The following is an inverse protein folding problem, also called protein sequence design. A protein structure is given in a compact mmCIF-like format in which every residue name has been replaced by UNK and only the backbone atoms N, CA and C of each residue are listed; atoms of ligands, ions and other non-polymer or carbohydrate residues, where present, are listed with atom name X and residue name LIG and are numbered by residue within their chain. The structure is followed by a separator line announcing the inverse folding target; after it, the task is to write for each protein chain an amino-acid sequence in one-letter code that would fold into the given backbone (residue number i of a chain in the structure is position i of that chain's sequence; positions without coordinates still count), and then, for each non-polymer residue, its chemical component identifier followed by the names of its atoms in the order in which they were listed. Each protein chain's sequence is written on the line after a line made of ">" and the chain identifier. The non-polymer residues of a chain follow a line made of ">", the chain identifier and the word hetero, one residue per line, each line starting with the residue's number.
data_IF_799767862880
#
_entry.id   IF_799767862880
#
_cell.length_a   1.000
_cell.length_b   1.000
_cell.length_c   1.000
_cell.angle_alpha   90.00
_cell.angle_beta   90.00
_cell.angle_gamma   90.00
#
_symmetry.space_group_name_H-M   'P 1'
#
loop_
_entity.id
_entity.type
_entity.pdbx_description
1 polymer ?
#
# COMPACT_ATOMS: atom_id res chain seq x y z
N UNK A 1 8.44 39.42 49.23
CA UNK A 1 9.52 39.18 48.24
C UNK A 1 9.46 37.84 47.74
N UNK A 2 8.90 38.06 46.63
CA UNK A 2 8.55 36.61 45.49
C UNK A 2 9.29 36.92 44.45
N UNK A 3 10.16 35.16 44.52
CA UNK A 3 11.35 35.28 43.41
C UNK A 3 10.10 34.74 42.18
N UNK A 4 9.92 35.13 41.37
CA UNK A 4 9.53 34.67 40.03
C UNK A 4 11.01 34.03 39.16
N UNK A 5 10.72 32.69 39.10
CA UNK A 5 12.05 32.03 38.43
C UNK A 5 11.24 32.17 37.03
N UNK A 6 12.63 32.38 35.84
CA UNK A 6 12.44 32.74 34.92
C UNK A 6 11.98 31.07 34.24
N UNK A 7 11.23 31.33 32.75
CA UNK A 7 10.70 30.19 31.53
C UNK A 7 11.52 29.91 31.10
N UNK A 8 12.16 28.23 31.14
CA UNK A 8 13.18 27.98 30.31
C UNK A 8 12.61 27.47 28.52
N UNK A 9 12.74 28.38 27.89
CA UNK A 9 12.66 28.70 26.63
C UNK A 9 13.14 27.01 25.89
N UNK A 10 12.49 26.16 25.46
CA UNK A 10 12.45 25.01 24.74
C UNK A 10 12.90 24.95 23.29
N UNK A 11 14.29 24.55 23.06
CA UNK A 11 14.74 24.32 21.92
C UNK A 11 13.70 24.65 20.48
N UNK A 12 13.78 25.34 19.75
CA UNK A 12 13.10 25.52 18.92
C UNK A 12 13.97 23.99 17.67
N UNK A 13 13.05 23.01 17.36
CA UNK A 13 13.46 21.60 16.52
C UNK A 13 13.07 22.85 15.48
N UNK A 14 13.93 22.68 14.07
CA UNK A 14 13.37 22.58 12.77
C UNK A 14 12.27 21.72 12.53
N UNK A 15 11.23 22.46 12.12
CA UNK A 15 10.21 21.57 11.32
C UNK A 15 11.42 20.86 10.43
N UNK A 16 11.30 19.32 10.41
CA UNK A 16 11.68 18.41 9.12
C UNK A 16 11.16 18.20 8.39
N UNK A 17 11.69 18.39 7.13
CA UNK A 17 10.59 18.32 5.87
C UNK A 17 10.21 17.03 5.74
N UNK A 18 8.79 16.74 4.84
CA UNK A 18 8.24 15.60 4.75
C UNK A 18 8.14 15.09 3.87
N UNK A 19 8.86 13.74 3.29
CA UNK A 19 9.41 12.64 2.14
C UNK A 19 7.97 11.99 2.19
N UNK A 20 7.22 12.71 1.34
CA UNK A 20 5.63 11.95 1.08
C UNK A 20 5.63 11.21 -0.23
N UNK A 21 6.41 10.76 -1.10
CA UNK A 21 6.21 10.45 -2.16
C UNK A 21 6.15 8.46 -2.46
N UNK A 22 7.10 8.12 -1.35
CA UNK A 22 6.89 6.62 -1.64
C UNK A 22 6.33 6.26 -0.54
N UNK A 23 5.26 6.62 0.54
CA UNK A 23 4.55 6.26 1.69
C UNK A 23 3.10 6.49 1.01
N UNK A 24 2.78 7.41 0.27
CA UNK A 24 1.79 7.57 -0.64
C UNK A 24 1.02 6.63 -1.51
N UNK A 25 2.16 6.82 -2.03
CA UNK A 25 2.30 5.29 -3.37
C UNK A 25 1.55 4.30 -2.82
N UNK A 26 2.07 3.70 -1.33
CA UNK A 26 1.95 2.37 -0.55
C UNK A 26 0.25 2.41 -0.07
N UNK A 27 -0.01 3.72 0.02
CA UNK A 27 -1.55 3.41 0.92
C UNK A 27 -2.74 3.93 0.29
N UNK A 28 -2.46 4.43 -0.98
CA UNK A 28 -3.80 5.01 -1.87
C UNK A 28 -3.93 4.78 -3.34
N UNK A 29 -3.17 3.81 -3.27
CA UNK A 29 -3.79 2.63 -4.52
C UNK A 29 -5.00 2.91 -4.79
N UNK A 30 -6.18 3.04 -3.71
CA UNK A 30 -7.19 2.71 -3.42
C UNK A 30 -8.03 3.44 -4.51
N UNK A 31 -7.77 4.90 -5.10
CA UNK A 31 -8.32 5.68 -5.58
C UNK A 31 -8.25 5.63 -7.30
N UNK A 32 -7.67 4.68 -7.73
CA UNK A 32 -7.13 4.86 -9.07
C UNK A 32 -8.31 3.89 -9.84
N UNK A 33 -9.56 3.16 -9.17
CA UNK A 33 -10.01 2.37 -9.85
C UNK A 33 -11.68 2.51 -9.68
N UNK A 34 -11.88 3.81 -9.35
CA UNK A 34 -13.20 4.09 -9.41
C UNK A 34 -14.16 5.05 -10.43
N UNK A 35 -14.50 4.08 -11.54
CA UNK A 35 -14.88 4.62 -12.30
C UNK A 35 -16.88 4.50 -11.86
N UNK A 36 -16.78 5.82 -11.40
CA UNK A 36 -18.10 6.16 -11.09
C UNK A 36 -18.80 6.67 -12.53
N UNK A 37 -19.66 6.36 -12.93
CA UNK A 37 -20.87 6.49 -14.12
C UNK A 37 -21.57 8.00 -13.57
N UNK A 38 -20.69 9.35 -14.11
CA UNK A 38 -21.25 10.72 -13.92
C UNK A 38 -21.97 11.22 -14.85
N UNK A 39 -23.11 11.54 -15.35
CA UNK A 39 -23.66 12.36 -15.67
C UNK A 39 -23.19 13.11 -16.83
N UNK A 40 -23.54 13.50 -17.78
CA UNK A 40 -22.47 14.30 -18.73
C UNK A 40 -23.63 15.63 -19.12
N UNK A 41 -22.68 16.79 -18.68
CA UNK A 41 -22.99 18.18 -18.82
C UNK A 41 -21.65 18.17 -20.22
N UNK A 42 -22.65 18.52 -21.43
CA UNK A 42 -21.83 19.10 -22.70
C UNK A 42 -21.04 20.56 -22.22
N UNK A 43 -19.22 19.82 -22.45
CA UNK A 43 -18.40 20.62 -22.18
C UNK A 43 -18.40 20.96 -23.94
N UNK A 44 -17.12 22.18 -24.25
CA UNK A 44 -16.74 22.52 -25.16
C UNK A 44 -15.64 21.77 -25.75
N UNK A 45 -15.74 21.33 -27.19
CA UNK A 45 -14.68 20.38 -27.75
C UNK A 45 -13.16 20.66 -27.58
N UNK A 46 -12.43 19.77 -26.99
CA UNK A 46 -10.55 20.07 -26.44
C UNK A 46 -10.30 19.79 -28.00
N UNK A 47 -9.04 20.88 -27.74
CA UNK A 47 -7.89 20.48 -29.16
C UNK A 47 -7.37 19.19 -29.19
N UNK A 48 -7.45 18.81 -29.94
CA UNK A 48 -6.81 17.35 -30.88
C UNK A 48 -5.34 16.90 -30.23
N UNK A 49 -5.77 16.08 -28.40
CA UNK A 49 -4.73 15.28 -28.10
C UNK A 49 -4.19 14.42 -28.64
N UNK A 50 -2.64 13.82 -29.15
CA UNK A 50 -2.38 12.46 -29.22
C UNK A 50 -3.18 11.49 -28.36
N UNK A 51 -3.86 10.53 -28.75
CA UNK A 51 -4.13 9.38 -27.83
C UNK A 51 -2.56 8.97 -26.99
N UNK A 52 -2.57 8.82 -25.57
CA UNK A 52 -1.65 7.95 -24.90
C UNK A 52 -0.69 6.68 -25.50
N UNK A 53 -1.63 6.09 -26.52
CA UNK A 53 -0.90 4.61 -27.12
C UNK A 53 -0.02 4.63 -28.21
N UNK A 54 0.12 6.28 -28.48
CA UNK A 54 1.03 6.87 -29.89
C UNK A 54 2.38 7.05 -28.91
N UNK A 55 2.46 7.67 -28.17
CA UNK A 55 3.27 8.16 -26.91
C UNK A 55 4.69 6.77 -26.36
N UNK A 56 5.99 6.40 -26.97
CA UNK A 56 6.18 5.48 -26.59
C UNK A 56 6.96 5.34 -25.55
N UNK A 57 6.77 7.04 -24.63
CA UNK A 57 7.28 7.29 -23.36
C UNK A 57 5.87 6.79 -22.60
N UNK A 58 4.79 6.36 -23.07
CA UNK A 58 3.74 6.18 -21.98
C UNK A 58 3.91 4.75 -21.57
N UNK A 59 3.49 4.65 -20.08
CA UNK A 59 3.62 3.08 -19.59
C UNK A 59 2.18 2.66 -20.55
N UNK A 60 3.03 1.08 -20.84
CA UNK A 60 1.72 0.04 -20.92
C UNK A 60 0.09 0.42 -20.45
N UNK A 61 -1.08 0.61 -20.73
CA UNK A 61 -1.62 0.66 -19.94
C UNK A 61 -2.18 -1.03 -19.06
N UNK A 62 -2.95 -0.78 -17.93
CA UNK A 62 -3.62 -2.09 -17.27
C UNK A 62 -4.49 -2.57 -18.62
N UNK A 63 -4.56 -3.82 -18.77
CA UNK A 63 -5.31 -4.72 -19.74
C UNK A 63 -6.80 -4.91 -18.85
N UNK A 64 -7.82 -4.34 -20.22
CA UNK A 64 -9.09 -4.30 -19.88
C UNK A 64 -9.52 -5.35 -20.38
N UNK A 65 -9.15 -6.16 -21.34
CA UNK A 65 -9.76 -7.35 -21.96
C UNK A 65 -10.03 -8.90 -20.97
N UNK A 66 -11.04 -9.34 -20.76
CA UNK A 66 -11.45 -9.96 -20.06
C UNK A 66 -10.98 -11.40 -20.43
N UNK A 67 -10.72 -11.29 -21.65
CA UNK A 67 -10.02 -12.56 -22.29
C UNK A 67 -8.65 -13.15 -22.00
N UNK A 68 -7.96 -12.27 -22.00
CA UNK A 68 -6.58 -11.92 -21.15
C UNK A 68 -6.42 -12.22 -19.82
N UNK A 69 -7.79 -11.72 -19.18
CA UNK A 69 -7.48 -12.32 -18.01
C UNK A 69 -7.93 -13.63 -17.42
N UNK A 70 -8.93 -14.09 -18.69
CA UNK A 70 -9.30 -15.28 -18.10
C UNK A 70 -7.74 -16.33 -18.62
N UNK A 71 -7.31 -15.89 -20.20
CA UNK A 71 -6.36 -16.91 -20.17
C UNK A 71 -4.76 -16.80 -19.01
N UNK A 72 -4.89 -15.94 -18.89
CA UNK A 72 -4.10 -16.14 -17.68
C UNK A 72 -4.16 -16.88 -16.29
N UNK A 73 -5.69 -16.31 -15.71
CA UNK A 73 -6.11 -17.48 -14.68
C UNK A 73 -5.98 -18.89 -14.69
N UNK A 74 -5.58 -19.15 -16.39
CA UNK A 74 -5.48 -21.15 -16.27
C UNK A 74 -3.79 -21.34 -16.76
N UNK A 75 -3.08 -20.29 -16.24
CA UNK A 75 -1.29 -21.04 -16.30
C UNK A 75 -1.30 -21.00 -14.63
N UNK A 76 -0.71 -22.01 -14.21
CA UNK A 76 0.01 -22.31 -13.43
C UNK A 76 0.78 -20.81 -13.15
N UNK A 77 0.36 -20.68 -11.21
CA UNK A 77 0.77 -19.36 -10.69
C UNK A 77 1.68 -19.75 -9.43
N UNK A 78 3.05 -19.63 -9.44
CA UNK A 78 3.56 -19.80 -7.92
C UNK A 78 3.32 -18.94 -6.91
N UNK A 79 3.18 -19.41 -5.85
CA UNK A 79 2.84 -18.65 -4.62
C UNK A 79 4.09 -17.54 -4.04
N UNK A 80 3.58 -16.41 -4.36
CA UNK A 80 3.97 -14.83 -4.74
C UNK A 80 3.69 -14.12 -2.89
N UNK A 81 4.83 -13.47 -2.87
CA UNK A 81 4.96 -12.68 -1.19
C UNK A 81 4.93 -13.84 0.07
N UNK A 82 4.48 -12.93 0.46
CA UNK A 82 4.79 -14.34 1.98
C UNK A 82 3.23 -14.18 2.68
N UNK A 83 2.86 -15.54 3.00
CA UNK A 83 1.59 -16.12 3.78
C UNK A 83 1.90 -16.53 5.17
N UNK A 84 1.63 -16.63 6.24
CA UNK A 84 2.16 -16.95 7.46
C UNK A 84 0.26 -17.68 7.82
N UNK A 85 0.65 -18.54 8.37
CA UNK A 85 -0.61 -19.20 9.21
C UNK A 85 -0.41 -18.82 10.98
N UNK A 86 -1.33 -18.12 11.13
CA UNK A 86 -1.57 -17.39 12.71
C UNK A 86 -2.56 -18.69 13.53
N UNK A 87 -1.77 -18.84 14.39
CA UNK A 87 -2.67 -20.11 15.37
C UNK A 87 -2.36 -19.56 16.84
N UNK A 88 -4.01 -19.83 17.59
CA UNK A 88 -4.16 -19.55 19.38
C UNK A 88 -5.11 -20.70 19.70
N UNK A 89 -4.62 -21.96 20.69
CA UNK A 89 -5.81 -22.66 20.80
C UNK A 89 -6.33 -23.04 19.56
N UNK A 90 -7.69 -23.32 19.70
CA UNK A 90 -8.09 -24.06 18.23
C UNK A 90 -8.45 -22.64 17.29
N UNK A 91 -8.05 -21.41 17.19
CA UNK A 91 -8.38 -20.42 16.63
C UNK A 91 -7.31 -20.48 15.18
N UNK A 92 -7.04 -20.51 14.14
CA UNK A 92 -6.23 -20.57 12.97
C UNK A 92 -6.99 -19.54 11.90
N UNK A 93 -5.78 -18.78 11.69
CA UNK A 93 -6.18 -17.98 10.14
C UNK A 93 -5.01 -17.68 9.87
N UNK A 94 -5.12 -16.93 8.47
CA UNK A 94 -3.95 -17.02 7.41
C UNK A 94 -3.61 -15.58 7.25
N UNK A 95 -2.46 -15.13 7.14
CA UNK A 95 -2.12 -13.63 7.17
C UNK A 95 -1.52 -13.34 5.56
N UNK A 96 -1.76 -12.85 4.74
CA UNK A 96 -0.56 -12.74 3.64
C UNK A 96 -0.19 -10.87 3.26
N UNK A 97 1.14 -10.68 3.37
CA UNK A 97 1.58 -9.66 3.24
C UNK A 97 1.57 -9.24 1.63
N UNK A 98 0.46 -8.20 1.64
CA UNK A 98 -0.23 -7.29 0.44
C UNK A 98 0.87 -6.36 -0.29
N UNK A 99 0.71 -5.63 -1.51
CA UNK A 99 1.32 -5.02 -1.96
C UNK A 99 0.34 -3.90 -2.99
N UNK A 100 0.49 -2.56 -3.00
CA UNK A 100 -0.60 -2.19 -3.99
C UNK A 100 -0.74 -1.75 -5.24
N UNK A 101 0.65 -2.30 -5.48
CA UNK A 101 0.99 -2.45 -7.37
C UNK A 101 1.10 -3.96 -7.94
N UNK A 102 1.65 -4.21 -9.06
CA UNK A 102 1.94 -5.58 -8.90
C UNK A 102 1.96 -5.99 -10.70
N UNK A 103 1.45 -6.76 -11.01
CA UNK A 103 1.36 -7.21 -12.54
C UNK A 103 0.67 -8.42 -12.89
N UNK A 104 0.02 -8.11 -14.04
CA UNK A 104 -1.26 -9.75 -14.25
C UNK A 104 -1.04 -10.48 -13.79
N UNK A 105 0.13 -11.49 -12.93
CA UNK A 105 -0.13 -12.23 -13.28
C UNK A 105 0.21 -12.57 -11.49
N UNK A 106 0.08 -11.57 -10.46
CA UNK A 106 0.20 -11.20 -9.68
C UNK A 106 -0.92 -11.43 -8.87
N UNK A 107 -2.33 -11.02 -9.67
CA UNK A 107 -3.51 -11.22 -9.03
C UNK A 107 -4.32 -12.62 -8.62
N UNK A 108 -3.45 -13.62 -9.80
CA UNK A 108 -3.82 -15.13 -9.60
C UNK A 108 -2.88 -15.81 -8.29
N UNK A 109 -3.30 -15.94 -7.03
CA UNK A 109 -2.56 -16.50 -6.39
C UNK A 109 -2.19 -18.10 -6.32
N UNK A 110 -1.05 -18.21 -5.88
CA UNK A 110 -0.28 -19.68 -6.16
C UNK A 110 -1.02 -20.77 -4.69
N UNK A 111 -0.56 -21.93 -5.13
CA UNK A 111 -1.38 -23.09 -4.85
C UNK A 111 -1.48 -23.21 -3.09
N UNK A 112 -1.19 -22.51 -2.40
CA UNK A 112 -0.83 -22.65 -0.61
C UNK A 112 -2.17 -21.61 -0.64
N UNK A 113 -1.58 -19.98 -0.95
CA UNK A 113 -2.29 -18.98 -0.93
C UNK A 113 -3.76 -18.85 -1.47
N UNK A 114 -3.97 -19.56 -2.59
CA UNK A 114 -4.98 -19.94 -2.83
C UNK A 114 -5.89 -21.12 -2.14
N UNK A 115 -5.63 -21.82 -1.56
CA UNK A 115 -5.71 -22.97 -0.52
C UNK A 115 -6.48 -22.24 0.33
N UNK A 116 -5.77 -21.48 1.29
CA UNK A 116 -6.11 -20.37 2.24
C UNK A 116 -7.22 -19.60 2.37
N UNK A 117 -6.93 -18.69 1.00
CA UNK A 117 -8.09 -17.87 0.69
C UNK A 117 -9.33 -18.74 0.20
N UNK A 118 -9.28 -19.85 -0.32
CA UNK A 118 -11.29 -20.89 -0.87
C UNK A 118 -11.49 -20.92 0.36
N UNK A 119 -10.64 -21.58 1.73
CA UNK A 119 -11.11 -22.05 2.89
C UNK A 119 -11.64 -20.85 3.89
N UNK A 120 -11.16 -19.84 3.52
CA UNK A 120 -11.50 -18.72 4.69
C UNK A 120 -12.81 -18.51 4.07
N UNK A 121 -13.94 -18.10 4.98
CA UNK A 121 -15.31 -17.99 4.95
C UNK A 121 -15.16 -15.73 4.70
N UNK A 122 -14.33 -15.45 5.26
CA UNK A 122 -13.92 -14.26 4.92
C UNK A 122 -12.88 -13.43 4.78
N UNK A 123 -13.07 -12.45 4.37
CA UNK A 123 -11.40 -11.70 3.80
C UNK A 123 -11.60 -10.80 5.30
N UNK A 124 -10.08 -10.43 5.64
CA UNK A 124 -10.03 -8.86 6.40
C UNK A 124 -9.05 -8.13 5.08
N UNK A 125 -9.39 -7.01 5.10
CA UNK A 125 -8.18 -6.09 4.25
C UNK A 125 -7.81 -4.71 5.36
N UNK A 126 -6.62 -4.39 5.51
CA UNK A 126 -6.82 -2.86 5.71
C UNK A 126 -7.89 -1.70 5.96
N UNK A 127 -8.11 -1.70 4.63
CA UNK A 127 -9.71 -1.05 4.03
C UNK A 127 -10.47 -2.22 3.01
N UNK A 128 -11.47 -1.88 2.86
CA UNK A 128 -12.23 -2.33 1.65
C UNK A 128 -12.32 -1.27 0.61
N UNK A 129 -11.17 -1.27 -0.59
CA UNK A 129 -11.07 -0.29 -1.61
C UNK A 129 -12.25 -0.15 -2.68
N UNK A 130 -13.15 -0.96 -2.32
CA UNK A 130 -14.41 -0.96 -3.08
C UNK A 130 -15.86 -0.80 -2.66
N UNK A 131 -15.58 -0.68 -1.51
CA UNK A 131 -16.84 -0.18 -0.43
C UNK A 131 -17.14 1.74 -0.71
N UNK A 132 -18.18 1.61 -1.43
CA UNK A 132 -18.48 2.90 -1.59
C UNK A 132 -18.61 4.20 0.20
N UNK A 133 -18.56 3.99 0.95
CA UNK A 133 -18.80 4.32 1.89
C UNK A 133 -16.84 4.60 2.41
N UNK A 134 -15.64 3.58 2.24
CA UNK A 134 -14.30 4.09 2.08
C UNK A 134 -14.11 4.81 1.41
N UNK A 135 -14.73 4.74 -0.13
CA UNK A 135 -14.12 5.82 -1.25
C UNK A 135 -14.42 6.86 -0.90
N UNK A 136 -16.04 7.26 -0.18
CA UNK A 136 -16.55 8.34 -0.34
C UNK A 136 -15.88 9.43 1.16
N UNK A 137 -15.48 8.77 2.42
CA UNK A 137 -14.50 9.40 3.34
C UNK A 137 -12.89 9.34 2.28
N UNK A 138 -12.47 8.72 1.28
CA UNK A 138 -11.06 9.10 1.39
C UNK A 138 -10.97 10.33 0.36
N UNK A 139 -12.44 10.51 -0.50
CA UNK A 139 -12.27 11.47 -1.67
C UNK A 139 -13.06 12.82 -0.70
N UNK A 140 -13.46 12.84 0.41
CA UNK A 140 -13.68 13.71 1.19
C UNK A 140 -12.77 14.38 1.78
N UNK A 141 -11.84 13.30 2.51
CA UNK A 141 -10.27 14.24 3.30
C UNK A 141 -9.69 14.76 1.78
N UNK A 142 -9.28 14.33 1.10
CA UNK A 142 -8.71 14.59 -0.32
C UNK A 142 -9.26 16.07 -0.87
N UNK A 143 -10.51 16.05 -0.86
CA UNK A 143 -11.04 17.65 -1.07
C UNK A 143 -10.76 18.69 0.14
N UNK A 144 -10.87 18.24 0.99
CA UNK A 144 -10.59 19.11 2.36
C UNK A 144 -8.96 19.42 2.05
N UNK A 145 -8.00 18.63 2.34
CA UNK A 145 -6.80 18.73 2.20
C UNK A 145 -6.66 19.10 1.02
N UNK A 146 -6.65 19.57 -0.57
CA UNK A 146 -7.29 20.33 -1.42
C UNK A 146 -7.32 21.72 -1.11
N UNK A 147 -8.63 22.14 -0.26
CA UNK A 147 -8.82 23.47 0.34
C UNK A 147 -7.38 24.52 0.79
N UNK A 148 -6.89 23.43 1.60
CA UNK A 148 -5.59 23.87 2.42
C UNK A 148 -4.50 23.83 1.82
N UNK A 149 -3.88 23.32 0.40
CA UNK A 149 -3.01 23.33 -0.50
C UNK A 149 -3.14 23.95 -1.69
N UNK A 150 -4.34 25.15 -1.64
CA UNK A 150 -4.89 25.99 -2.32
C UNK A 150 -3.83 27.01 -2.63
N UNK A 151 -3.73 27.70 -1.24
CA UNK A 151 -2.53 28.82 -1.13
C UNK A 151 -1.39 28.34 -1.28
N UNK A 152 -0.59 27.51 -0.68
CA UNK A 152 0.60 27.18 -1.13
C UNK A 152 0.30 27.10 -2.63
N UNK A 153 0.22 26.51 -3.64
CA UNK A 153 0.05 26.45 -4.70
C UNK A 153 -0.40 27.62 -5.71
N UNK A 154 -0.93 28.66 -5.01
CA UNK A 154 -1.47 29.89 -5.73
C UNK A 154 0.15 31.00 -5.69
N UNK A 155 0.71 30.55 -4.42
CA UNK A 155 2.20 31.41 -3.95
C UNK A 155 3.33 30.17 -4.85
N UNK A 156 3.02 29.54 -5.22
CA UNK A 156 4.10 28.81 -5.83
C UNK A 156 4.07 28.22 -7.57
N UNK A 157 3.07 29.25 -8.28
CA UNK A 157 2.63 28.83 -9.44
C UNK A 157 3.33 28.22 -10.31
N UNK A 158 4.80 27.85 -10.39
CA UNK A 158 5.93 27.15 -10.80
C UNK A 158 5.54 25.67 -10.54
N UNK A 159 5.19 25.23 -9.52
CA UNK A 159 5.27 24.01 -8.97
C UNK A 159 3.52 23.13 -9.54
N UNK A 160 2.72 24.03 -9.75
CA UNK A 160 1.77 23.89 -10.70
C UNK A 160 2.25 23.60 -12.35
N UNK A 161 2.79 24.59 -12.78
CA UNK A 161 3.27 24.33 -14.15
C UNK A 161 4.24 23.04 -14.45
N UNK A 162 4.96 22.59 -13.29
CA UNK A 162 5.64 21.80 -13.49
C UNK A 162 4.81 20.62 -13.29
N UNK A 163 4.28 20.42 -12.33
CA UNK A 163 3.26 19.25 -12.18
C UNK A 163 2.44 18.96 -13.44
N UNK A 164 1.69 20.51 -13.67
CA UNK A 164 0.96 20.14 -14.94
C UNK A 164 1.88 18.97 -16.26
N UNK A 165 3.00 19.62 -16.54
CA UNK A 165 3.95 19.31 -17.52
C UNK A 165 3.97 17.92 -17.53
N UNK A 166 4.72 17.20 -15.88
CA UNK A 166 5.06 16.04 -15.38
C UNK A 166 4.31 15.12 -15.70
N UNK A 167 2.27 15.77 -16.36
CA UNK A 167 1.20 14.24 -15.98
C UNK A 167 1.21 14.58 -17.43
N UNK A 168 1.49 15.51 -18.17
CA UNK A 168 1.10 14.95 -19.85
C UNK A 168 2.84 14.34 -20.23
N UNK A 169 4.03 14.63 -19.69
CA UNK A 169 5.27 13.75 -20.27
C UNK A 169 4.72 12.12 -19.95
N UNK A 170 4.03 12.07 -18.63
CA UNK A 170 3.50 10.47 -18.22
C UNK A 170 2.44 10.13 -18.62
N UNK A 171 1.83 10.96 -18.94
CA UNK A 171 0.51 10.03 -19.95
C UNK A 171 -0.14 9.63 -18.87
N UNK A 172 -0.61 10.85 -17.75
CA UNK A 172 -1.48 10.98 -16.92
C UNK A 172 -2.64 10.97 -17.79
N UNK A 173 -4.01 10.68 -17.42
CA UNK A 173 -5.48 10.49 -18.51
C UNK A 173 -5.84 11.68 -18.07
N UNK A 174 -6.09 12.38 -18.65
CA UNK A 174 -6.22 13.83 -18.36
C UNK A 174 -8.10 13.87 -17.71
N UNK A 175 -8.70 13.26 -17.89
CA UNK A 175 -9.96 13.19 -17.03
C UNK A 175 -9.75 12.79 -15.59
N UNK A 176 -8.37 12.51 -15.22
CA UNK A 176 -8.30 11.90 -13.95
C UNK A 176 -7.53 12.63 -13.47
N UNK A 177 -6.73 13.56 -14.32
CA UNK A 177 -5.64 14.94 -13.79
C UNK A 177 -6.61 16.05 -13.56
N UNK A 178 -8.34 16.19 -14.55
CA UNK A 178 -9.27 17.23 -14.13
C UNK A 178 -9.97 17.17 -12.73
N UNK A 179 -10.24 15.83 -12.46
CA UNK A 179 -11.08 15.63 -11.40
C UNK A 179 -10.27 15.65 -10.37
N UNK A 180 -8.86 15.13 -10.11
CA UNK A 180 -8.26 14.81 -9.02
C UNK A 180 -7.79 16.52 -8.72
N UNK A 181 -8.15 17.78 -8.19
CA UNK A 181 -7.83 18.82 -8.03
C UNK A 181 -6.71 18.80 -6.76
N UNK A 182 -7.17 18.19 -5.93
CA UNK A 182 -5.84 18.33 -5.18
C UNK A 182 -4.47 17.67 -5.10
N UNK A 183 -3.36 18.27 -4.63
CA UNK A 183 -2.31 18.29 -4.62
C UNK A 183 -1.95 17.23 -4.36
N UNK A 184 -2.07 16.60 -3.55
CA UNK A 184 -1.95 15.06 -3.01
C UNK A 184 -2.41 14.08 -3.92
N UNK A 185 -3.51 13.97 -4.44
CA UNK A 185 -4.21 13.00 -5.53
C UNK A 185 -3.45 13.28 -6.67
N UNK A 186 -2.82 14.61 -7.29
CA UNK A 186 -1.75 14.38 -8.09
C UNK A 186 -0.57 14.03 -8.47
N UNK A 187 -0.45 14.46 -6.98
CA UNK A 187 1.46 13.40 -6.57
C UNK A 187 1.52 12.06 -6.91
N UNK A 188 0.28 11.61 -6.37
CA UNK A 188 -0.03 10.35 -6.09
C UNK A 188 -0.31 9.92 -7.63
N UNK A 189 -0.82 10.11 -8.50
CA UNK A 189 -1.46 10.20 -10.02
C UNK A 189 0.12 9.76 -10.54
N UNK A 190 0.95 11.14 -10.34
CA UNK A 190 2.03 11.06 -11.19
C UNK A 190 3.16 9.83 -10.61
N UNK A 191 3.57 9.39 -9.24
CA UNK A 191 4.23 8.36 -8.89
C UNK A 191 3.59 6.96 -9.52
N UNK A 192 2.32 7.11 -9.56
CA UNK A 192 1.33 5.60 -9.89
C UNK A 192 1.87 5.57 -11.85
N UNK A 193 1.62 6.51 -12.10
CA UNK A 193 2.38 6.29 -13.70
C UNK A 193 3.68 6.14 -13.48
N UNK A 194 4.58 6.60 -13.24
CA UNK A 194 6.42 6.69 -13.12
C UNK A 194 6.55 5.26 -12.56
N UNK A 195 5.80 4.78 -11.49
CA UNK A 195 5.76 3.31 -11.51
C UNK A 195 5.52 1.91 -12.38
N UNK A 196 4.44 2.47 -13.09
CA UNK A 196 3.88 2.06 -13.99
C UNK A 196 4.68 1.88 -15.65
N UNK A 197 5.54 2.88 -15.59
CA UNK A 197 6.64 2.61 -16.58
C UNK A 197 7.88 1.30 -16.28
N UNK A 198 7.41 0.90 -15.28
CA UNK A 198 8.55 -0.08 -14.50
C UNK A 198 7.84 -1.63 -14.65
N UNK A 199 6.73 -1.53 -15.30
CA UNK A 199 5.76 -2.97 -15.30
C UNK A 199 4.55 -2.83 -13.89
N UNK A 200 4.86 -2.49 -12.78
CA UNK A 200 4.09 -2.24 -11.74
C UNK A 200 2.42 -1.35 -12.03
N UNK A 201 1.49 -2.05 -11.95
CA UNK A 201 0.31 -1.62 -12.11
C UNK A 201 -0.43 -0.84 -11.02
N UNK A 202 -1.21 -0.16 -10.40
CA UNK A 202 -1.89 0.13 -9.51
C UNK A 202 -2.97 -0.94 -9.82
N UNK A 203 -3.79 -1.04 -10.80
CA UNK A 203 -4.75 -2.25 -11.41
C UNK A 203 -4.16 -3.40 -11.29
N UNK A 204 -3.23 -4.13 -10.51
CA UNK A 204 -2.80 -5.25 -9.88
C UNK A 204 -2.39 -5.33 -8.87
N UNK A 205 -2.75 -4.53 -8.43
CA UNK A 205 -2.56 -3.96 -6.12
C UNK A 205 -3.62 -5.00 -6.15
N UNK A 206 -2.44 -6.08 -4.81
CA UNK A 206 -2.96 -7.24 -4.47
C UNK A 206 -4.76 -6.89 -3.52
N UNK A 207 -4.61 -6.25 -2.81
CA UNK A 207 -5.44 -5.80 -1.82
C UNK A 207 -7.11 -5.50 -2.69
N UNK A 208 -6.83 -4.23 -3.76
CA UNK A 208 -8.09 -4.18 -4.76
C UNK A 208 -8.29 -5.32 -5.55
N UNK A 209 -7.47 -6.59 -5.96
CA UNK A 209 -7.95 -7.44 -6.58
C UNK A 209 -8.62 -8.39 -5.64
N UNK A 210 -8.05 -8.82 -4.24
CA UNK A 210 -8.36 -9.44 -3.39
C UNK A 210 -10.37 -8.72 -3.03
N UNK A 211 -10.17 -7.58 -2.52
CA UNK A 211 -11.49 -7.35 -2.65
C UNK A 211 -12.51 -7.22 -3.76
N UNK A 212 -12.36 -7.07 -4.64
CA UNK A 212 -13.15 -7.33 -6.18
C UNK A 212 -13.02 -8.54 -6.25
N UNK A 213 -12.46 -9.75 -6.01
CA UNK A 213 -12.74 -11.41 -5.85
C UNK A 213 -13.79 -11.33 -5.34
N UNK A 214 -13.93 -11.38 -3.99
CA UNK A 214 -14.51 -11.62 -2.60
C UNK A 214 -15.96 -10.74 -2.90
N UNK A 215 -16.02 -9.75 -3.28
CA UNK A 215 -17.08 -9.06 -3.52
C UNK A 215 -17.97 -9.77 -5.20
N UNK A 216 -17.28 -10.11 -5.98
CA UNK A 216 -18.03 -10.84 -6.98
C UNK A 216 -18.70 -12.10 -6.55
N UNK A 217 -18.05 -12.64 -5.79
CA UNK A 217 -18.68 -14.05 -5.10
C UNK A 217 -18.89 -14.33 -4.21
N UNK A 218 -19.26 -13.21 -3.35
CA UNK A 218 -20.28 -12.91 -2.40
C UNK A 218 -19.73 -13.09 -1.07
N UNK A 219 -17.93 -12.94 -0.82
CA UNK A 219 -17.15 -13.28 0.24
C UNK A 219 -17.15 -12.38 1.12
N UNK A 220 -17.92 -12.34 2.17
CA UNK A 220 -17.43 -11.01 3.13
C UNK A 220 -16.07 -10.10 2.90
N UNK A 221 -15.61 -8.87 3.14
CA UNK A 221 -15.35 -8.19 3.10
C UNK A 221 -15.07 -7.32 4.32
N UNK A 222 -13.79 -7.13 5.58
CA UNK A 222 -14.18 -6.63 6.80
C UNK A 222 -12.55 -5.55 6.45
N UNK A 223 -13.07 -4.65 7.11
CA UNK A 223 -11.55 -3.84 7.07
C UNK A 223 -11.77 -3.99 8.75
N UNK A 224 -10.05 -3.72 8.50
CA UNK A 224 -9.64 -3.39 10.06
C UNK A 224 -8.98 -2.29 10.69
N UNK A 225 -8.91 -1.32 9.62
CA UNK A 225 -9.11 0.05 10.30
C UNK A 225 -9.97 1.01 9.36
N UNK A 226 -10.42 2.05 10.05
CA UNK A 226 -11.12 3.17 9.02
C UNK A 226 -10.55 3.94 8.18
N UNK A 227 -11.39 4.26 6.98
CA UNK A 227 -10.65 5.31 6.28
C UNK A 227 -9.84 6.48 6.98
N UNK A 228 -11.07 6.96 8.19
CA UNK A 228 -10.31 7.94 8.98
C UNK A 228 -8.55 7.40 9.61
N UNK A 229 -8.59 6.41 9.98
CA UNK A 229 -7.38 6.05 10.90
C UNK A 229 -5.96 6.10 10.03
N UNK A 230 -6.38 5.61 8.08
CA UNK A 230 -5.54 5.52 7.48
C UNK A 230 -4.91 6.91 6.96
N UNK A 231 -6.07 7.90 6.98
CA UNK A 231 -6.27 9.35 6.44
C UNK A 231 -5.28 10.07 7.52
N UNK A 232 -5.25 9.56 9.16
CA UNK A 232 -4.86 10.52 9.75
C UNK A 232 -3.31 10.19 10.02
N UNK A 233 -2.63 8.83 9.89
CA UNK A 233 -1.59 8.40 9.52
C UNK A 233 -0.70 8.83 8.53
N UNK A 234 -1.40 9.51 7.46
CA UNK A 234 -0.77 9.87 6.19
C UNK A 234 -0.79 11.29 5.95
N UNK A 235 -1.36 12.04 7.62
CA UNK A 235 -1.18 13.46 8.01
C UNK A 235 -2.15 14.47 7.32
N UNK A 236 -3.90 13.05 7.25
CA UNK A 236 -4.58 13.72 6.16
C UNK A 236 -5.44 13.57 6.88
N UNK A 237 -6.27 14.71 7.35
CA UNK A 237 -7.71 14.58 7.92
C UNK A 237 -8.08 14.44 9.71
N UNK A 238 -8.50 15.21 10.33
CA UNK A 238 -8.49 15.39 11.44
C UNK A 238 -9.01 16.50 12.33
N UNK A 239 -10.23 16.78 13.02
CA UNK A 239 -10.34 18.09 13.79
C UNK A 239 -9.58 18.10 15.18
N UNK A 240 -8.62 19.27 15.08
CA UNK A 240 -7.75 19.81 15.73
C UNK A 240 -6.16 19.46 15.68
N UNK A 241 -5.57 18.36 14.60
CA UNK A 241 -4.45 17.87 14.10
C UNK A 241 -4.29 18.82 12.65
N UNK A 242 -3.34 19.63 12.61
CA UNK A 242 -3.15 20.59 11.35
C UNK A 242 -2.52 19.15 10.74
N UNK A 243 -3.19 19.17 9.37
CA UNK A 243 -2.53 18.41 8.34
C UNK A 243 -1.19 18.70 8.42
N UNK A 244 0.30 18.36 8.41
CA UNK A 244 1.22 18.56 8.21
C UNK A 244 1.20 19.02 6.85
N UNK A 245 0.72 20.03 6.37
CA UNK A 245 0.92 20.93 4.78
C UNK A 245 2.34 20.28 4.29
N UNK A 246 1.83 19.91 2.96
CA UNK A 246 3.31 19.38 2.23
C UNK A 246 3.70 21.27 1.51
N UNK A 247 4.53 21.42 2.25
CA UNK A 247 5.49 22.13 2.00
C UNK A 247 6.25 22.64 0.78
N UNK A 248 6.06 23.86 -0.04
CA UNK A 248 6.67 23.69 -1.32
C UNK A 248 7.85 23.01 -1.38
N UNK A 249 8.51 22.92 -0.27
CA UNK A 249 10.02 22.35 -0.72
C UNK A 249 9.92 20.81 -0.88
N UNK A 250 8.60 20.07 0.47
CA UNK A 250 8.21 18.62 -0.09
C UNK A 250 7.83 18.16 -1.38
N UNK A 251 6.84 19.31 -1.92
CA UNK A 251 6.31 19.33 -3.16
C UNK A 251 7.40 18.92 -4.40
N UNK A 252 8.73 20.06 -3.99
CA UNK A 252 9.81 20.09 -5.16
C UNK A 252 10.06 19.06 -4.85
N UNK A 253 10.60 18.08 -3.99
CA UNK A 253 11.17 17.16 -3.45
C UNK A 253 10.49 16.07 -4.09
N UNK A 254 9.53 15.49 -3.90
CA UNK A 254 8.44 14.72 -4.48
C UNK A 254 8.61 14.91 -5.84
N UNK A 255 8.26 16.01 -6.60
CA UNK A 255 8.70 16.03 -8.12
C UNK A 255 10.26 15.74 -8.46
N UNK A 256 11.05 15.51 -7.75
CA UNK A 256 12.63 15.53 -8.03
C UNK A 256 13.10 13.99 -7.77
N UNK A 257 12.37 13.13 -6.77
CA UNK A 257 12.13 11.73 -7.16
C UNK A 257 11.24 11.29 -8.03
N UNK A 258 10.48 11.82 -8.70
CA UNK A 258 10.09 11.46 -9.78
C UNK A 258 10.64 11.46 -11.03
N UNK A 259 11.53 12.62 -11.29
CA UNK A 259 11.89 12.95 -12.25
C UNK A 259 13.13 12.42 -12.53
N UNK A 260 13.54 12.09 -10.97
CA UNK A 260 15.03 11.82 -11.28
C UNK A 260 14.80 9.89 -10.98
N UNK A 261 13.71 9.20 -11.54
CA UNK A 261 13.49 7.83 -11.53
C UNK A 261 13.48 7.35 -10.31
N UNK A 262 14.30 7.89 -8.87
CA UNK A 262 14.81 7.36 -7.92
C UNK A 262 13.53 6.79 -7.02
N UNK A 263 12.04 7.39 -7.06
CA UNK A 263 10.99 6.68 -6.72
C UNK A 263 10.38 5.12 -7.15
N UNK A 264 10.74 5.29 -8.32
CA UNK A 264 10.44 3.90 -9.07
C UNK A 264 11.38 2.91 -9.25
N UNK A 265 12.57 3.13 -8.60
CA UNK A 265 13.62 2.58 -8.44
C UNK A 265 13.43 1.88 -6.92
N UNK A 266 13.34 3.11 -6.18
CA UNK A 266 12.50 2.28 -4.47
C UNK A 266 10.92 1.17 -4.75
N UNK A 267 10.17 1.61 -5.55
CA UNK A 267 8.94 0.85 -6.15
C UNK A 267 9.53 -0.57 -6.88
N UNK A 268 10.34 -0.47 -8.03
CA UNK A 268 10.92 -2.06 -8.20
C UNK A 268 11.29 -3.03 -7.26
N UNK A 269 12.15 -2.32 -6.51
CA UNK A 269 13.10 -3.18 -5.91
C UNK A 269 11.78 -3.55 -4.15
N UNK A 270 10.98 -3.12 -3.91
CA UNK A 270 9.81 -3.48 -3.01
C UNK A 270 8.81 -4.14 -4.07
N UNK A 271 8.87 -4.18 -5.15
CA UNK A 271 8.10 -5.10 -6.33
C UNK A 271 8.69 -6.51 -6.02
N UNK A 272 9.99 -6.49 -6.03
CA UNK A 272 10.77 -7.71 -6.28
C UNK A 272 11.44 -8.13 -5.48
N UNK A 273 11.10 -7.73 -4.16
CA UNK A 273 11.63 -8.58 -2.60
C UNK A 273 9.86 -9.11 -2.19
N UNK A 274 8.86 -8.30 -2.43
CA UNK A 274 7.78 -9.17 -2.59
C UNK A 274 7.10 -10.03 -3.43
N UNK A 275 7.73 -10.28 -4.83
CA UNK A 275 7.31 -11.26 -5.22
C UNK A 275 8.02 -12.70 -4.66
N UNK A 276 9.49 -11.90 -4.45
CA UNK A 276 9.91 -13.22 -3.97
C UNK A 276 10.47 -13.88 -2.36
N UNK A 277 9.56 -12.83 -1.78
CA UNK A 277 9.40 -12.99 -0.51
C UNK A 277 10.42 -12.92 0.52
N UNK A 278 11.35 -12.13 -0.13
CA UNK A 278 12.58 -11.55 0.68
C UNK A 278 12.24 -10.87 1.62
N UNK A 279 11.74 -10.67 2.63
CA UNK A 279 11.91 -10.20 4.03
C UNK A 279 12.88 -9.50 4.53
N UNK A 280 14.35 -10.53 4.67
CA UNK A 280 15.61 -10.14 5.02
C UNK A 280 15.87 -8.67 4.12
N UNK A 281 15.99 -8.73 2.69
CA UNK A 281 16.45 -7.92 1.39
C UNK A 281 15.14 -6.66 1.82
N UNK A 282 13.66 -6.61 2.07
CA UNK A 282 12.78 -5.91 2.16
C UNK A 282 13.00 -5.20 3.69
N UNK A 283 13.48 -5.62 4.93
CA UNK A 283 13.99 -4.79 5.97
C UNK A 283 15.62 -4.12 6.02
N UNK A 284 16.57 -4.31 5.22
CA UNK A 284 17.48 -3.96 4.71
C UNK A 284 17.45 -2.76 3.66
N UNK A 285 16.37 -3.11 2.62
CA UNK A 285 15.83 -1.71 1.64
C UNK A 285 15.24 -0.31 2.82
N UNK A 286 14.25 -1.07 3.49
CA UNK A 286 13.75 -0.42 4.65
C UNK A 286 14.38 0.73 5.73
N UNK A 287 15.91 0.18 6.47
CA UNK A 287 16.53 0.73 6.87
C UNK A 287 17.06 2.00 5.82
N UNK A 288 17.96 1.31 4.63
CA UNK A 288 18.72 1.95 4.13
C UNK A 288 17.97 3.26 2.96
N UNK A 289 16.43 3.14 2.14
CA UNK A 289 16.18 4.02 1.55
C UNK A 289 15.41 5.45 2.30
N UNK A 290 15.45 5.48 3.36
CA UNK A 290 14.48 6.47 4.10
C UNK A 290 13.51 6.46 3.62
N UNK A 291 12.52 5.89 2.57
CA UNK A 291 11.31 5.63 2.15
C UNK A 291 10.21 5.79 2.60
N UNK A 292 10.41 6.03 3.71
CA UNK A 292 9.01 6.03 4.90
C UNK A 292 9.06 7.60 5.60
N UNK A 293 10.01 8.42 4.86
CA UNK A 293 10.13 9.15 5.76
C UNK A 293 11.13 9.40 6.94
N UNK A 294 10.78 10.10 7.74
CA UNK A 294 11.79 10.03 9.27
C UNK A 294 11.16 9.06 9.98
N UNK A 295 11.53 8.89 11.44
CA UNK A 295 11.04 8.28 12.16
C UNK A 295 9.77 8.72 12.82
N UNK A 296 9.05 9.93 12.86
CA UNK A 296 7.60 9.84 13.21
C UNK A 296 6.97 10.00 12.33
N UNK A 297 6.98 10.02 11.25
CA UNK A 297 6.43 9.01 10.41
C UNK A 297 6.39 7.69 9.85
N UNK A 298 7.46 6.59 10.12
CA UNK A 298 7.29 5.41 9.86
C UNK A 298 6.71 4.78 11.06
N UNK A 299 6.63 5.73 12.39
CA UNK A 299 5.87 5.18 13.43
C UNK A 299 4.08 5.73 13.44
N UNK A 300 3.51 6.61 12.66
CA UNK A 300 2.89 6.83 12.17
C UNK A 300 2.46 5.87 10.93
N UNK A 301 2.53 5.45 9.96
CA UNK A 301 2.49 4.77 9.11
C UNK A 301 2.53 3.49 9.31
N UNK A 302 3.29 2.51 10.48
CA UNK A 302 3.17 1.24 10.46
C UNK A 302 3.17 0.86 12.37
N UNK A 303 3.96 1.98 13.58
CA UNK A 303 4.68 1.20 14.38
C UNK A 303 2.51 1.41 15.09
N UNK A 304 1.89 2.51 14.87
CA UNK A 304 0.81 2.85 15.30
C UNK A 304 -0.37 2.23 14.99
N UNK A 305 -0.10 1.77 13.76
CA UNK A 305 -1.35 1.24 12.64
C UNK A 305 -1.07 -0.54 12.94
N UNK A 306 0.47 -1.26 13.42
CA UNK A 306 0.59 -2.37 13.73
C UNK A 306 -0.20 -2.38 15.13
N UNK A 307 -0.23 -1.46 16.45
CA UNK A 307 -0.39 -1.79 17.50
C UNK A 307 -1.94 -1.89 17.40
N UNK A 308 -2.99 -1.07 16.73
CA UNK A 308 -4.42 -1.35 16.33
C UNK A 308 -4.82 -2.65 15.81
N UNK A 309 -4.03 -2.94 14.79
CA UNK A 309 -4.43 -3.66 13.35
C UNK A 309 -4.21 -5.38 15.05
N UNK A 310 -3.22 -5.67 15.80
CA UNK A 310 -3.30 -6.16 16.56
C UNK A 310 -3.73 -6.25 18.28
N UNK A 311 -4.93 -5.51 18.29
CA UNK A 311 -5.80 -5.15 19.07
C UNK A 311 -6.81 -6.15 18.68
N UNK A 312 -7.24 -5.78 17.48
CA UNK A 312 -8.93 -5.76 16.51
C UNK A 312 -8.48 -7.75 15.94
N UNK A 313 -7.48 -7.35 15.56
CA UNK A 313 -7.48 -9.15 14.47
C UNK A 313 -7.70 -10.41 15.58
N UNK A 314 -7.38 -10.19 17.03
CA UNK A 314 -7.75 -11.60 17.87
C UNK A 314 -8.97 -11.63 18.18
N UNK A 315 -9.65 -10.61 17.63
CA UNK A 315 -11.60 -10.95 18.33
C UNK A 315 -12.07 -11.37 16.87
N UNK A 316 -11.67 -10.64 15.57
CA UNK A 316 -12.05 -11.07 14.05
C UNK A 316 -11.71 -12.10 13.95
N UNK A 317 -10.65 -13.23 14.46
CA UNK A 317 -10.22 -14.41 13.97
C UNK A 317 -10.77 -15.24 15.07
N UNK A 318 -11.23 -15.26 15.87
CA UNK A 318 -12.17 -15.72 16.83
C UNK A 318 -13.72 -16.19 16.27
N UNK A 319 -13.91 -14.77 15.79
CA UNK A 319 -15.14 -14.56 15.18
C UNK A 319 -15.72 -15.29 14.13
N UNK A 320 -14.26 -15.51 13.37
CA UNK A 320 -14.40 -15.83 11.77
C UNK A 320 -13.21 -17.07 11.89
N UNK A 321 -13.65 -18.37 12.25
CA UNK A 321 -12.35 -19.30 11.96
C UNK A 321 -12.03 -19.02 10.88
N UNK A 322 -10.41 -19.41 10.42
CA UNK A 322 -9.94 -19.54 9.28
C UNK A 322 -9.81 -18.27 8.01
N UNK A 323 -10.27 -17.30 9.31
CA UNK A 323 -10.22 -15.71 8.28
C UNK A 323 -8.98 -15.71 7.42
N UNK A 324 -9.00 -15.08 6.18
CA UNK A 324 -7.72 -14.89 5.42
C UNK A 324 -7.79 -12.98 5.37
N UNK A 325 -6.29 -13.12 5.96
CA UNK A 325 -6.25 -11.39 6.27
C UNK A 325 -5.24 -11.02 4.99
N UNK A 326 -5.20 -10.24 4.60
CA UNK A 326 -4.18 -9.34 3.60
C UNK A 326 -3.56 -8.12 4.16
N UNK A 327 -2.98 -7.62 4.87
CA UNK A 327 -1.80 -6.37 5.24
C UNK A 327 -0.83 -6.06 4.69
N UNK A 328 -0.62 -4.87 4.15
CA UNK A 328 0.67 -4.07 3.20
C UNK A 328 1.94 -5.34 4.13
N UNK A 329 2.70 -6.20 3.39
CA UNK A 329 3.97 -6.07 3.72
C UNK A 329 4.86 -5.48 4.39
N UNK A 330 4.97 -4.39 4.40
CA UNK A 330 5.83 -3.33 5.43
C UNK A 330 5.50 -3.77 7.04
N UNK A 331 3.85 -3.94 7.33
CA UNK A 331 3.49 -4.47 8.56
C UNK A 331 4.20 -5.18 9.36
N UNK A 332 4.91 -6.34 8.36
CA UNK A 332 5.68 -7.13 8.71
C UNK A 332 7.03 -7.61 9.01
N UNK A 333 7.72 -6.36 8.67
CA UNK A 333 9.03 -6.20 8.91
C UNK A 333 9.47 -5.09 9.68
N UNK A 334 10.56 -4.73 10.37
CA UNK A 334 11.27 -4.10 11.11
C UNK A 334 10.71 -4.25 13.01
N UNK A 335 11.13 -3.20 13.89
CA UNK A 335 10.88 -3.49 15.14
C UNK A 335 9.11 -3.51 15.05
N UNK A 336 8.78 -3.82 16.63
CA UNK A 336 6.91 -3.65 16.25
C UNK A 336 6.14 -3.97 15.27
N UNK A 337 6.55 -4.95 14.25
CA UNK A 337 5.79 -5.96 13.28
C UNK A 337 4.92 -6.15 14.16
N UNK A 338 3.75 -6.29 12.64
CA UNK A 338 2.53 -6.99 13.08
C UNK A 338 2.68 -8.40 13.78
N UNK A 339 3.57 -9.50 13.07
CA UNK A 339 4.06 -10.71 13.53
C UNK A 339 3.98 -10.67 14.60
N UNK A 340 4.83 -9.89 15.59
CA UNK A 340 5.58 -9.51 16.72
C UNK A 340 5.00 -9.66 17.99
N UNK A 341 3.81 -8.43 17.31
CA UNK A 341 2.63 -8.06 18.05
C UNK A 341 1.71 -9.01 18.59
N UNK A 342 1.37 -9.90 17.58
CA UNK A 342 0.71 -11.14 17.47
C UNK A 342 1.43 -12.32 18.53
N UNK A 343 2.68 -12.57 17.89
CA UNK A 343 3.35 -13.46 19.23
C UNK A 343 3.28 -13.03 20.46
N UNK A 344 3.51 -11.47 21.02
CA UNK A 344 3.51 -11.28 22.02
C UNK A 344 2.06 -11.41 23.00
N UNK A 345 0.69 -11.59 22.03
CA UNK A 345 -0.50 -12.44 22.64
C UNK A 345 -0.45 -13.59 22.42
N UNK A 346 0.31 -14.01 22.11
CA UNK A 346 0.28 -16.11 22.60
C UNK A 346 -0.04 -16.41 21.03
N UNK A 347 -0.13 -15.53 19.76
CA UNK A 347 -0.49 -16.98 18.62
C UNK A 347 1.30 -17.15 18.36
N UNK A 348 1.16 -18.41 17.70
CA UNK A 348 2.17 -19.05 17.03
C UNK A 348 2.09 -18.83 15.84
N UNK A 349 2.95 -17.76 15.22
CA UNK A 349 3.06 -17.20 13.21
C UNK A 349 4.72 -18.69 12.70
N UNK A 350 3.54 -19.51 11.65
CA UNK A 350 4.80 -20.03 11.05
C UNK A 350 4.15 -19.62 9.31
N UNK A 351 5.24 -19.36 8.86
CA UNK A 351 5.49 -18.84 7.25
C UNK A 351 5.39 -20.36 6.97
N UNK A 352 4.56 -19.84 5.49
CA UNK A 352 3.87 -20.91 5.03
C UNK A 352 4.88 -20.45 3.41
N UNK A 353 5.14 -19.43 2.89
CA UNK A 353 5.42 -19.00 1.35
C UNK A 353 6.61 -18.21 1.78
N UNK A 354 7.18 -18.30 0.72
CA UNK A 354 8.63 -17.21 0.39
C UNK A 354 9.96 -17.75 0.96
N UNK A 355 11.02 -17.15 0.79
CA UNK A 355 12.43 -17.38 1.17
C UNK A 355 12.48 -18.39 2.05
N UNK A 356 11.96 -17.66 3.63
CA UNK A 356 12.05 -17.94 4.98
C UNK A 356 11.36 -19.47 4.82
N UNK A 357 10.53 -20.14 4.52
CA UNK A 357 9.65 -20.78 4.53
C UNK A 357 10.29 -22.12 3.20
N UNK A 358 11.00 -21.86 2.51
CA UNK A 358 11.81 -22.73 1.75
C UNK A 358 13.58 -23.03 2.24
N UNK A 359 13.68 -22.03 3.38
CA UNK A 359 14.95 -22.47 3.81
C UNK A 359 14.33 -23.60 4.91
N UNK A 360 13.63 -23.42 5.40
CA UNK A 360 12.90 -24.05 6.73
C UNK A 360 12.64 -25.55 6.33
N UNK A 361 11.90 -25.67 5.04
CA UNK A 361 11.63 -27.02 4.24
C UNK A 361 12.92 -27.56 3.97
N UNK A 362 13.83 -27.36 3.68
CA UNK A 362 15.41 -27.30 3.27
C UNK A 362 16.01 -27.74 4.18
N UNK A 363 16.00 -27.21 5.25
CA UNK A 363 16.90 -27.52 6.56
C UNK A 363 16.44 -28.73 7.14
N UNK A 364 14.19 -28.98 7.29
CA UNK A 364 14.20 -30.17 7.50
C UNK A 364 14.22 -31.36 7.14
N UNK A 365 13.91 -31.21 5.73
CA UNK A 365 15.00 -32.46 4.90
C UNK A 365 16.10 -32.87 4.78
N UNK A 366 17.02 -32.07 5.06
CA UNK A 366 18.58 -32.08 5.68
C UNK A 366 18.53 -33.08 6.60
N UNK A 367 18.07 -33.53 7.62
CA UNK A 367 18.30 -34.18 9.04
C UNK A 367 18.05 -35.86 8.60
N UNK A 368 19.51 -36.16 8.81
CA UNK A 368 19.56 -37.88 7.88
C UNK A 368 18.77 -38.36 9.40
N UNK A 369 17.82 -39.41 8.22
CA UNK A 369 17.56 -40.47 9.00
C UNK A 369 18.54 -40.68 10.01
N UNK A 370 18.07 -40.51 11.69
CA UNK A 370 18.51 -41.60 12.67
C UNK A 370 18.64 -43.61 12.45
N UNK A 371 19.74 -43.66 12.29
CA UNK A 371 20.04 -45.29 11.99
C UNK A 371 19.41 -45.84 12.86
N UNK A 372 18.40 -47.11 13.01
CA UNK A 372 18.31 -47.46 14.60
C UNK A 372 19.44 -48.27 15.25
N UNK A 373 19.34 -48.19 16.11
CA UNK A 373 20.58 -48.78 17.45
C UNK A 373 19.98 -50.12 16.70
N UNK A 374 21.45 -50.87 16.57
CA UNK A 374 21.24 -52.65 16.60
C UNK A 374 20.99 -53.19 18.10
N UNK A 375 20.31 -53.84 18.46
CA UNK A 375 20.12 -54.38 19.57
C UNK A 375 20.95 -55.95 19.42
N UNK A 376 21.84 -55.68 20.55
CA UNK A 376 22.75 -56.83 20.56
C UNK A 376 22.12 -57.28 21.49
#
# INVERSE_FOLDING_TARGET
>A
MQHSAPLSLLPHHPARGLRLLPQLLLGLALLAGGHAAQARTPAAAPAPQLAPADNPSCPAPAVKDPAVYQAESRKPHPDRGVLWQLRKGDTVAYLWGSIHVGQLPWIFPGPRTAQALRAAPAIALELDPVDPATLQALTQAMREDNDRQKLVMRQNPELQTRMGRMAFESCVDQSTWQTNAATLARLIALGMQDMARSGYHPAYGIDLNLAAMAHAVGKPVQAIETAQEQLLAMGLGGDGVPAQLATPDDIRKALDDIDSGKNRQVAQKLAEYWESGDLAALEQLMQTCQCLGDVGMQAALLDTRNQRMAERLPAMMAAQPQLFIAVGLLHMVGDNNLLQLLQKQGFTVRQLTGKGAEAAAAASSAVPASTPAKAQ
#
